data_IF_685316473649
#
_entry.id   IF_685316473649
#
_cell.length_a   1.000
_cell.length_b   1.000
_cell.length_c   1.000
_cell.angle_alpha   90.00
_cell.angle_beta   90.00
_cell.angle_gamma   90.00
#
_symmetry.space_group_name_H-M   'P 1'
#
loop_
_entity.id
_entity.type
_entity.pdbx_description
1 polymer ?
#
# COMPACT_ATOMS: atom_id res chain seq x y z
N UNK A 1 -2.08 -35.15 -4.53
CA UNK A 1 -3.45 -34.32 -5.17
C UNK A 1 -3.00 -33.39 -6.24
N UNK A 2 -3.29 -33.79 -7.27
CA UNK A 2 -2.95 -32.74 -8.67
C UNK A 2 -3.70 -31.40 -8.25
N UNK A 3 -3.26 -30.38 -8.24
CA UNK A 3 -3.76 -29.22 -8.31
C UNK A 3 -4.43 -28.41 -9.95
N UNK A 4 -5.35 -28.52 -10.02
CA UNK A 4 -6.12 -28.32 -11.68
C UNK A 4 -5.23 -26.93 -11.14
N UNK A 5 -5.10 -26.01 -11.40
CA UNK A 5 -4.77 -24.48 -11.46
C UNK A 5 -4.77 -24.48 -12.79
N UNK A 6 -6.43 -23.50 -13.25
CA UNK A 6 -6.47 -22.56 -14.62
C UNK A 6 -5.49 -21.59 -14.46
N UNK A 7 -4.97 -21.59 -15.66
CA UNK A 7 -3.73 -20.41 -15.40
C UNK A 7 -4.28 -19.01 -15.31
N UNK A 8 -4.26 -18.30 -14.34
CA UNK A 8 -4.75 -16.85 -13.88
C UNK A 8 -3.89 -15.76 -14.86
N UNK A 9 -4.30 -15.52 -16.09
CA UNK A 9 -3.64 -13.97 -16.14
C UNK A 9 -3.80 -12.97 -14.97
N UNK A 10 -2.47 -12.59 -14.61
CA UNK A 10 -2.97 -11.84 -13.24
C UNK A 10 -1.68 -10.40 -14.11
N UNK A 11 -1.46 -10.82 -15.29
CA UNK A 11 -0.98 -9.19 -15.97
C UNK A 11 -2.51 -8.48 -16.45
N UNK A 12 -3.16 -9.26 -17.12
CA UNK A 12 -4.91 -9.06 -17.69
C UNK A 12 -5.56 -8.48 -16.34
N UNK A 13 -5.47 -9.08 -15.06
CA UNK A 13 -6.39 -9.01 -13.93
C UNK A 13 -5.70 -7.66 -13.25
N UNK A 14 -4.17 -7.77 -13.59
CA UNK A 14 -3.74 -6.31 -12.82
C UNK A 14 -4.12 -4.74 -13.85
N UNK A 15 -4.14 -5.29 -14.69
CA UNK A 15 -4.83 -3.94 -15.44
C UNK A 15 -6.05 -3.90 -15.86
N UNK A 16 -6.92 -4.69 -15.28
CA UNK A 16 -8.55 -4.45 -15.16
C UNK A 16 -8.29 -3.68 -13.77
N UNK A 17 -8.08 -4.08 -13.13
CA UNK A 17 -7.61 -3.22 -11.72
C UNK A 17 -7.21 -2.11 -11.69
N UNK A 18 -6.19 -1.77 -12.57
CA UNK A 18 -5.23 0.15 -13.28
C UNK A 18 -6.77 0.69 -13.52
N UNK A 19 -7.33 0.13 -14.74
CA UNK A 19 -8.53 1.17 -15.12
C UNK A 19 -9.67 1.13 -14.14
N UNK A 20 -9.39 0.72 -13.14
CA UNK A 20 -10.91 1.43 -12.00
C UNK A 20 -10.03 2.29 -11.29
N UNK A 21 -10.33 3.37 -11.42
CA UNK A 21 -10.23 4.43 -10.25
C UNK A 21 -10.82 4.27 -8.78
N UNK A 22 -9.25 4.51 -8.17
CA UNK A 22 -9.24 4.12 -6.59
C UNK A 22 -8.38 5.42 -6.00
N UNK A 23 -8.19 6.52 -6.42
CA UNK A 23 -7.53 7.54 -6.20
C UNK A 23 -7.73 7.99 -4.82
N UNK A 24 -6.97 8.07 -3.35
CA UNK A 24 -7.37 7.83 -1.67
C UNK A 24 -8.83 8.91 -1.93
N UNK A 25 -9.53 8.30 -0.74
CA UNK A 25 -11.11 9.21 -0.53
C UNK A 25 -12.13 8.66 -1.74
N UNK A 26 -11.86 8.47 -3.01
CA UNK A 26 -12.13 8.20 -4.08
C UNK A 26 -12.08 6.36 -4.45
N UNK A 27 -12.21 5.27 -3.79
CA UNK A 27 -11.59 4.19 -3.87
C UNK A 27 -13.26 3.03 -4.11
N UNK A 28 -14.32 4.18 -3.87
CA UNK A 28 -15.86 3.73 -4.88
C UNK A 28 -15.82 2.46 -5.33
N UNK A 29 -15.27 2.73 -6.59
CA UNK A 29 -15.40 2.03 -7.93
C UNK A 29 -14.58 0.90 -7.65
N UNK A 30 -13.45 0.60 -6.91
CA UNK A 30 -12.83 -0.74 -6.87
C UNK A 30 -13.22 -1.64 -5.91
N UNK A 31 -13.93 -0.78 -4.82
CA UNK A 31 -14.80 -1.19 -3.53
C UNK A 31 -16.00 -2.25 -4.16
N UNK A 32 -16.52 -1.37 -5.17
CA UNK A 32 -17.71 -2.52 -5.67
C UNK A 32 -17.14 -3.02 -6.27
N UNK A 33 -16.44 -3.13 -7.73
CA UNK A 33 -16.15 -4.62 -8.09
C UNK A 33 -15.58 -5.68 -7.09
N UNK A 34 -14.82 -5.51 -5.97
CA UNK A 34 -14.38 -6.17 -5.21
C UNK A 34 -15.57 -6.80 -4.26
N UNK A 35 -16.16 -6.27 -4.03
CA UNK A 35 -17.35 -6.65 -3.44
C UNK A 35 -18.23 -7.41 -4.18
N UNK A 36 -18.22 -7.40 -5.47
CA UNK A 36 -19.37 -7.80 -6.49
C UNK A 36 -18.66 -9.23 -6.69
N UNK A 37 -17.16 -9.24 -7.36
CA UNK A 37 -16.13 -10.52 -7.23
C UNK A 37 -16.39 -11.68 -6.07
N UNK A 38 -15.67 -11.05 -4.87
CA UNK A 38 -15.67 -11.76 -3.81
C UNK A 38 -17.07 -12.36 -3.29
N UNK A 39 -18.37 -11.47 -3.73
CA UNK A 39 -19.51 -11.73 -3.06
C UNK A 39 -20.69 -12.89 -3.79
N UNK A 40 -19.91 -13.45 -5.17
CA UNK A 40 -19.97 -14.38 -5.97
C UNK A 40 -19.43 -15.82 -5.65
N UNK A 41 -18.69 -15.79 -4.33
CA UNK A 41 -17.58 -17.09 -4.07
C UNK A 41 -18.82 -17.69 -2.40
N UNK A 42 -19.46 -18.60 -2.84
CA UNK A 42 -20.10 -19.26 -1.91
C UNK A 42 -19.72 -19.59 -0.33
N UNK A 43 -17.93 -19.80 -0.61
CA UNK A 43 -17.45 -20.40 0.77
C UNK A 43 -17.13 -18.80 1.33
N UNK A 44 -16.92 -17.85 0.57
CA UNK A 44 -16.16 -16.64 1.35
C UNK A 44 -18.14 -16.29 2.18
N UNK A 45 -17.70 -15.69 3.43
CA UNK A 45 -18.31 -14.53 4.14
C UNK A 45 -17.49 -13.08 3.98
N UNK A 46 -18.16 -12.43 2.97
CA UNK A 46 -17.70 -10.79 2.41
C UNK A 46 -18.44 -9.86 3.20
N UNK A 47 -17.70 -8.69 4.00
CA UNK A 47 -18.51 -7.82 4.62
C UNK A 47 -17.51 -6.34 4.29
N UNK A 48 -18.36 -5.32 4.38
CA UNK A 48 -17.19 -3.97 3.92
C UNK A 48 -17.79 -3.30 5.58
N UNK A 49 -17.03 -2.65 5.78
CA UNK A 49 -16.60 -1.72 7.25
C UNK A 49 -16.02 -0.61 6.83
N UNK A 50 -16.86 0.59 6.60
CA UNK A 50 -16.45 2.12 6.47
C UNK A 50 -15.98 1.58 4.53
N UNK A 51 -14.68 2.06 4.37
CA UNK A 51 -14.60 1.86 2.76
C UNK A 51 -13.65 0.36 2.71
N UNK A 52 -13.81 -0.28 3.92
CA UNK A 52 -13.06 -1.40 3.70
C UNK A 52 -13.35 -3.04 3.18
N UNK A 53 -13.30 -3.71 2.78
CA UNK A 53 -13.56 -5.31 2.06
C UNK A 53 -12.73 -5.96 2.89
N UNK A 54 -13.31 -7.11 3.30
CA UNK A 54 -13.05 -8.14 4.49
C UNK A 54 -14.03 -9.28 3.49
N UNK A 55 -12.93 -10.60 3.24
CA UNK A 55 -13.13 -11.39 2.87
C UNK A 55 -13.26 -12.60 3.61
N UNK A 56 -13.41 -13.48 3.95
CA UNK A 56 -13.34 -14.95 4.99
C UNK A 56 -13.74 -15.53 4.69
N UNK A 57 -12.93 -16.94 4.72
CA UNK A 57 -13.35 -18.66 4.68
C UNK A 57 -13.44 -18.57 6.56
N UNK A 58 -14.51 -19.56 6.27
CA UNK A 58 -14.67 -20.76 8.05
C UNK A 58 -14.57 -21.94 7.72
N UNK A 59 -13.67 -22.50 7.19
CA UNK A 59 -13.42 -23.81 6.92
C UNK A 59 -13.09 -24.91 8.22
N UNK A 60 -12.80 -24.15 8.98
CA UNK A 60 -12.50 -24.96 10.36
C UNK A 60 -11.12 -25.40 10.81
N UNK A 61 -10.23 -25.00 10.26
CA UNK A 61 -8.99 -24.86 10.42
C UNK A 61 -8.48 -24.48 11.62
N UNK A 62 -7.23 -24.73 12.40
CA UNK A 62 -6.24 -24.38 13.51
C UNK A 62 -5.94 -22.82 13.50
N UNK A 63 -5.30 -22.49 11.78
CA UNK A 63 -4.63 -21.46 11.69
C UNK A 63 -5.62 -20.57 10.56
N UNK A 64 -5.05 -19.22 11.06
CA UNK A 64 -5.66 -18.00 9.91
C UNK A 64 -4.65 -17.39 9.38
N UNK A 65 -4.51 -17.31 7.99
CA UNK A 65 -4.01 -15.94 7.48
C UNK A 65 -4.50 -14.82 7.28
N UNK A 66 -3.84 -14.01 7.50
CA UNK A 66 -4.00 -12.53 6.64
C UNK A 66 -3.43 -12.18 5.83
N UNK A 67 -4.23 -11.65 4.36
CA UNK A 67 -3.50 -11.22 3.22
C UNK A 67 -4.12 -9.81 2.91
N UNK A 68 -3.60 -8.79 3.14
CA UNK A 68 -3.88 -7.70 3.19
C UNK A 68 -3.38 -6.62 2.43
N UNK A 69 -3.70 -5.88 1.81
CA UNK A 69 -3.52 -5.17 0.64
C UNK A 69 -4.66 -3.57 0.52
N UNK A 70 -4.01 -2.54 0.61
CA UNK A 70 -4.42 -1.36 0.37
C UNK A 70 -5.32 -1.01 -1.15
N UNK A 71 -6.40 -0.71 -1.83
CA UNK A 71 -7.52 -0.39 -2.41
C UNK A 71 -6.50 0.77 -3.34
N UNK A 72 -6.43 2.50 -2.71
CA UNK A 72 -6.18 3.49 -2.90
C UNK A 72 -4.69 3.19 -3.46
N UNK A 73 -4.50 4.68 -4.48
CA UNK A 73 -3.55 5.41 -5.09
C UNK A 73 -3.25 6.75 -4.99
N UNK A 74 -2.06 7.45 -5.05
CA UNK A 74 -1.78 8.57 -5.24
C UNK A 74 -2.48 9.15 -6.42
N UNK A 75 -3.09 10.64 -6.76
CA UNK A 75 -3.01 11.28 -7.60
C UNK A 75 -2.66 10.82 -8.83
N UNK A 76 -3.50 10.55 -9.95
CA UNK A 76 -2.97 10.22 -11.35
C UNK A 76 -1.65 11.48 -11.62
N UNK A 77 -1.03 10.99 -12.79
CA UNK A 77 -0.15 11.61 -13.36
C UNK A 77 -0.25 11.68 -14.88
N UNK A 78 -1.24 11.53 -14.88
CA UNK A 78 -0.79 10.57 -17.25
C UNK A 78 -1.03 9.53 -16.98
N UNK A 79 -0.98 8.69 -16.20
CA UNK A 79 -0.40 7.43 -16.34
C UNK A 79 -2.15 6.64 -15.45
N UNK A 80 -3.26 6.59 -15.65
CA UNK A 80 -4.58 6.16 -14.76
C UNK A 80 -4.86 4.97 -16.02
N UNK A 81 -4.37 4.67 -17.04
CA UNK A 81 -4.68 3.94 -17.73
C UNK A 81 -3.56 2.23 -17.74
N UNK A 82 -4.25 1.34 -17.21
CA UNK A 82 -3.42 0.78 -17.84
C UNK A 82 -2.58 0.05 -19.37
N UNK A 83 -1.30 0.38 -19.76
CA UNK A 83 -0.36 -0.27 -20.89
C UNK A 83 0.24 -1.70 -20.51
N UNK A 84 0.65 -2.27 -21.98
CA UNK A 84 1.21 -3.53 -21.92
C UNK A 84 2.33 -3.41 -22.75
N UNK A 85 3.27 -4.34 -22.54
CA UNK A 85 4.67 -4.50 -22.85
C UNK A 85 5.11 -5.63 -22.90
N UNK A 86 5.26 -6.73 -23.93
CA UNK A 86 5.08 -8.06 -23.53
C UNK A 86 5.02 -8.56 -22.30
N UNK A 87 4.99 -9.46 -21.32
CA UNK A 87 5.39 -9.59 -19.85
C UNK A 87 5.24 -8.53 -18.94
N UNK A 88 5.22 -7.06 -19.14
CA UNK A 88 4.98 -5.83 -18.38
C UNK A 88 3.95 -5.45 -18.49
N UNK A 89 3.28 -5.00 -17.75
CA UNK A 89 2.16 -3.74 -17.13
C UNK A 89 2.32 -2.47 -16.84
N UNK A 90 2.15 -1.11 -16.86
CA UNK A 90 2.59 -0.03 -16.21
C UNK A 90 1.37 0.80 -16.18
N UNK A 91 0.79 1.32 -14.97
CA UNK A 91 -0.17 2.18 -14.90
C UNK A 91 -0.54 2.28 -13.51
N UNK A 92 -1.36 3.22 -12.85
CA UNK A 92 -1.15 4.09 -11.85
C UNK A 92 -1.49 2.78 -10.97
N UNK A 93 -0.62 2.63 -9.80
CA UNK A 93 -1.05 1.64 -8.72
C UNK A 93 -0.38 0.04 -9.36
N UNK A 94 -0.18 0.23 -10.25
CA UNK A 94 0.48 -0.85 -11.10
C UNK A 94 1.44 -2.21 -10.15
N UNK A 95 2.50 -1.44 -9.52
CA UNK A 95 3.59 -2.06 -8.59
C UNK A 95 2.82 -2.04 -6.99
N UNK A 96 2.08 -0.55 -6.77
CA UNK A 96 1.44 -0.22 -5.12
C UNK A 96 -0.02 -0.06 -5.10
N UNK A 97 -0.55 -0.86 -5.09
CA UNK A 97 -0.40 -2.18 -5.01
C UNK A 97 -1.48 -3.08 -5.90
N UNK A 98 -2.20 -2.42 -6.76
CA UNK A 98 -2.83 -3.41 -7.81
C UNK A 98 -2.45 -4.95 -7.95
N UNK A 99 -1.37 -4.59 -8.51
CA UNK A 99 -0.61 -6.43 -8.73
C UNK A 99 -0.41 -7.20 -7.34
N UNK A 100 -0.24 -6.73 -6.29
CA UNK A 100 -0.62 -7.27 -5.15
C UNK A 100 -2.22 -7.86 -5.20
N UNK A 101 -3.29 -6.71 -5.34
CA UNK A 101 -4.37 -7.05 -5.10
C UNK A 101 -4.86 -8.20 -5.94
N UNK A 102 -4.29 -8.17 -7.38
CA UNK A 102 -4.80 -8.99 -8.29
C UNK A 102 -4.06 -10.56 -8.05
N UNK A 103 -3.38 -10.60 -7.44
CA UNK A 103 -3.06 -11.62 -6.89
C UNK A 103 -3.52 -12.02 -5.53
N UNK A 104 -4.11 -11.50 -4.73
CA UNK A 104 -4.93 -12.28 -4.13
C UNK A 104 -6.52 -12.19 -4.61
N UNK A 105 -6.98 -11.26 -5.36
CA UNK A 105 -8.28 -11.71 -5.93
C UNK A 105 -8.36 -12.77 -6.14
N UNK A 106 -7.41 -13.47 -7.40
CA UNK A 106 -6.90 -14.79 -7.99
C UNK A 106 -7.08 -16.22 -7.06
N UNK A 107 -6.18 -15.63 -6.07
CA UNK A 107 -6.43 -17.21 -5.15
C UNK A 107 -7.50 -16.99 -4.37
N UNK A 108 -8.15 -15.87 -4.15
CA UNK A 108 -9.86 -15.94 -4.01
C UNK A 108 -10.81 -16.73 -4.81
N UNK A 109 -10.57 -16.07 -5.94
CA UNK A 109 -11.35 -16.47 -7.19
C UNK A 109 -10.71 -18.25 -7.50
N UNK A 110 -9.82 -18.53 -7.42
CA UNK A 110 -9.38 -20.12 -8.13
C UNK A 110 -8.49 -21.10 -7.26
N UNK A 111 -7.95 -20.81 -5.89
CA UNK A 111 -7.55 -22.03 -4.67
C UNK A 111 -9.25 -21.82 -3.92
N UNK A 112 -9.64 -23.62 -3.82
CA UNK A 112 -10.04 -23.57 -2.68
C UNK A 112 -9.64 -25.08 -2.07
N UNK A 113 -8.76 -25.70 -1.91
CA UNK A 113 -7.91 -26.18 -1.22
C UNK A 113 -7.07 -25.49 -0.31
N UNK A 114 -7.50 -25.03 0.78
CA UNK A 114 -6.82 -24.05 1.59
C UNK A 114 -6.41 -24.84 2.58
N UNK A 115 -5.19 -24.75 3.22
CA UNK A 115 -4.39 -25.55 3.95
C UNK A 115 -4.95 -25.07 6.04
N UNK A 116 -5.64 -23.59 5.54
CA UNK A 116 -5.74 -22.63 6.78
C UNK A 116 -6.83 -22.10 5.95
N UNK A 117 -7.25 -21.50 6.93
CA UNK A 117 -8.18 -20.49 7.32
C UNK A 117 -7.92 -19.26 6.71
N UNK A 118 -8.39 -18.64 5.85
CA UNK A 118 -7.97 -17.05 4.84
C UNK A 118 -8.88 -15.99 5.33
N UNK A 119 -8.42 -14.80 6.04
CA UNK A 119 -9.25 -13.80 5.65
C UNK A 119 -8.54 -12.50 4.64
N UNK A 120 -8.86 -11.93 3.40
CA UNK A 120 -8.28 -11.22 2.64
C UNK A 120 -9.10 -9.84 3.62
N UNK A 121 -8.24 -8.97 3.35
CA UNK A 121 -8.50 -7.72 3.71
C UNK A 121 -8.09 -6.64 2.88
N UNK A 122 -9.07 -5.81 2.01
CA UNK A 122 -8.97 -4.70 1.16
C UNK A 122 -9.00 -2.99 1.60
N UNK A 123 -7.71 -2.74 2.15
CA UNK A 123 -8.49 -1.50 3.12
C UNK A 123 -7.90 -0.17 2.21
N UNK A 124 -8.61 0.69 2.37
CA UNK A 124 -8.61 2.58 1.70
C UNK A 124 -7.50 2.88 2.26
N UNK A 125 -7.64 4.40 2.06
CA UNK A 125 -6.57 5.35 2.65
C UNK A 125 -5.45 4.91 3.25
N UNK A 126 -4.64 4.15 2.53
CA UNK A 126 -3.04 3.89 2.98
C UNK A 126 -2.03 4.97 2.31
N UNK A 127 -1.90 5.44 1.55
CA UNK A 127 -1.43 6.30 0.78
C UNK A 127 -1.40 8.07 1.17
N UNK A 128 -2.24 8.64 2.64
CA UNK A 128 -2.29 9.45 3.14
C UNK A 128 -2.13 9.75 4.72
N UNK A 129 -2.46 10.49 5.01
CA UNK A 129 -2.00 10.36 6.84
C UNK A 129 -2.55 9.45 7.53
N UNK A 130 -1.52 8.73 8.25
CA UNK A 130 -2.20 7.82 9.30
C UNK A 130 -3.56 8.26 9.75
N UNK A 131 -4.00 9.35 10.37
CA UNK A 131 -5.37 9.55 10.77
C UNK A 131 -6.38 8.92 9.91
N UNK A 132 -6.39 8.92 8.87
CA UNK A 132 -7.30 8.30 7.53
C UNK A 132 -7.11 6.90 7.54
N UNK A 133 -5.90 5.92 7.74
CA UNK A 133 -6.00 4.67 7.22
C UNK A 133 -6.86 3.65 7.72
N UNK A 134 -7.83 3.33 6.53
CA UNK A 134 -8.57 2.24 7.00
C UNK A 134 -8.48 0.90 7.68
N UNK A 135 -7.41 0.44 7.49
CA UNK A 135 -6.79 -0.87 8.53
C UNK A 135 -6.97 -0.68 9.83
N UNK A 136 -5.98 1.00 10.09
CA UNK A 136 -6.21 1.30 11.73
C UNK A 136 -7.63 1.35 12.03
N UNK A 137 -8.55 1.84 10.93
CA UNK A 137 -10.08 1.91 11.63
C UNK A 137 -10.83 0.79 12.19
N UNK A 138 -10.57 -0.30 10.95
CA UNK A 138 -10.95 -1.88 10.85
C UNK A 138 -10.02 -2.10 12.74
N UNK A 139 -8.87 -2.07 12.32
CA UNK A 139 -8.19 -2.92 13.75
C UNK A 139 -9.57 -2.06 14.85
N UNK A 140 -9.67 -0.97 14.79
CA UNK A 140 -10.32 -0.40 16.02
C UNK A 140 -12.13 -0.83 16.56
N UNK A 141 -12.58 -0.85 14.95
CA UNK A 141 -14.07 -0.98 14.87
C UNK A 141 -14.50 -2.37 15.13
N UNK A 142 -13.66 -3.14 14.08
CA UNK A 142 -13.94 -4.76 14.08
C UNK A 142 -12.34 -5.59 14.32
N UNK A 143 -12.23 -5.36 15.56
CA UNK A 143 -11.31 -6.29 15.99
C UNK A 143 -10.99 -7.96 15.50
N UNK A 144 -12.21 -8.60 15.57
CA UNK A 144 -12.66 -9.73 15.32
C UNK A 144 -12.43 -10.17 13.93
N UNK A 145 -12.21 -8.98 13.07
CA UNK A 145 -11.77 -9.33 11.31
C UNK A 145 -10.71 -9.20 11.10
N UNK A 146 -9.44 -9.00 11.87
CA UNK A 146 -8.06 -8.96 12.19
C UNK A 146 -7.29 -10.04 12.96
N UNK A 147 -7.96 -10.86 13.43
CA UNK A 147 -7.17 -11.92 14.25
C UNK A 147 -6.92 -12.85 13.19
N UNK A 148 -5.52 -13.20 13.16
CA UNK A 148 -5.19 -14.50 12.80
C UNK A 148 -3.40 -14.54 13.00
N UNK A 149 -3.19 -15.78 12.35
CA UNK A 149 -1.55 -16.40 13.02
C UNK A 149 -0.41 -15.72 12.63
N UNK A 150 -0.96 -15.34 11.38
CA UNK A 150 0.38 -14.71 10.59
C UNK A 150 -0.32 -13.70 9.45
N UNK A 151 0.20 -12.77 9.19
CA UNK A 151 0.15 -11.91 7.97
C UNK A 151 1.04 -11.27 6.69
N UNK A 152 0.55 -11.26 5.58
CA UNK A 152 1.21 -11.14 4.52
C UNK A 152 0.21 -9.55 3.75
N UNK A 153 1.35 -8.97 3.97
CA UNK A 153 1.54 -7.50 2.98
C UNK A 153 1.45 -7.94 1.92
N UNK A 154 1.12 -7.05 1.09
CA UNK A 154 1.05 -7.42 -0.88
C UNK A 154 1.65 -6.40 -1.10
N UNK A 155 2.61 -5.39 -0.35
CA UNK A 155 3.68 -4.34 -0.92
C UNK A 155 4.68 -4.67 -1.85
N UNK A 156 4.91 -3.85 -2.83
CA UNK A 156 5.91 -4.09 -3.55
C UNK A 156 7.27 -4.28 -3.11
N UNK A 157 7.56 -5.63 -2.97
CA UNK A 157 9.26 -6.11 -2.00
C UNK A 157 9.87 -6.73 -2.73
N UNK A 158 10.02 -6.50 -4.69
CA UNK A 158 10.41 -7.39 -5.76
C UNK A 158 10.17 -8.75 -5.34
N UNK A 159 9.30 -9.30 -4.75
CA UNK A 159 9.10 -10.42 -4.43
C UNK A 159 10.30 -11.45 -3.50
N UNK A 160 10.57 -10.26 -2.71
CA UNK A 160 11.30 -10.69 -1.15
C UNK A 160 10.76 -10.42 -0.23
N UNK A 161 11.41 -11.52 0.71
CA UNK A 161 10.63 -11.47 1.98
C UNK A 161 10.66 -10.19 3.13
N UNK A 162 9.93 -9.07 3.06
CA UNK A 162 10.59 -8.13 4.09
C UNK A 162 9.73 -8.17 5.28
N UNK A 163 10.11 -7.70 6.76
CA UNK A 163 9.93 -7.91 7.74
C UNK A 163 9.51 -6.23 8.78
N UNK A 164 8.63 -5.93 8.91
CA UNK A 164 8.29 -4.89 9.49
C UNK A 164 8.58 -3.61 8.12
N UNK A 165 7.81 -2.31 8.09
CA UNK A 165 8.55 -0.79 7.63
C UNK A 165 9.09 0.07 8.39
N UNK A 166 9.30 0.99 7.78
CA UNK A 166 9.86 2.13 8.46
C UNK A 166 9.10 2.81 8.90
N UNK A 167 9.17 3.81 10.03
CA UNK A 167 8.77 4.97 10.25
C UNK A 167 8.68 6.12 9.23
N UNK A 168 7.36 7.42 8.94
CA UNK A 168 8.02 8.76 8.58
C UNK A 168 8.07 9.80 9.22
N UNK A 169 8.86 10.24 8.64
CA UNK A 169 9.18 11.63 9.44
C UNK A 169 9.24 13.18 8.30
N UNK A 170 8.11 13.49 8.26
CA UNK A 170 7.73 14.76 7.43
C UNK A 170 8.31 16.20 8.13
N UNK A 171 9.20 16.65 7.96
CA UNK A 171 9.41 17.93 8.81
C UNK A 171 9.32 19.19 7.57
N UNK A 172 8.63 20.10 8.01
CA UNK A 172 9.09 21.37 7.47
C UNK A 172 9.65 22.38 7.94
N UNK A 173 10.98 23.02 7.53
CA UNK A 173 11.89 24.08 7.87
C UNK A 173 12.08 24.73 6.97
N UNK A 174 11.13 26.73 8.08
CA UNK A 174 11.51 27.90 7.34
C UNK A 174 12.81 28.73 8.10
N UNK A 175 13.44 29.03 6.69
CA UNK A 175 14.24 30.52 7.19
C UNK A 175 13.75 31.90 6.72
N UNK A 176 14.13 32.79 7.47
CA UNK A 176 13.96 34.06 7.66
C UNK A 176 15.03 34.75 7.31
N UNK A 177 14.44 36.55 6.24
CA UNK A 177 15.88 36.90 5.82
C UNK A 177 15.45 38.35 6.10
N UNK A 178 16.26 39.25 6.02
CA UNK A 178 16.04 40.44 6.12
C UNK A 178 16.11 41.16 4.68
N UNK A 179 15.71 42.35 4.56
CA UNK A 179 15.63 42.91 3.45
C UNK A 179 16.54 43.73 3.12
N UNK A 180 17.37 44.05 1.89
CA UNK A 180 18.51 45.04 1.74
C UNK A 180 17.96 45.63 0.30
N UNK A 181 18.62 46.45 -0.16
CA UNK A 181 18.75 46.94 -0.86
C UNK A 181 20.25 46.53 -2.15
N UNK A 182 19.80 45.97 -3.42
CA UNK A 182 20.46 44.90 -4.04
C UNK A 182 21.99 45.92 -3.61
N UNK A 183 21.82 47.12 -3.83
CA UNK A 183 23.50 47.94 -4.15
C UNK A 183 24.16 48.44 -2.82
N UNK A 184 23.25 47.36 -1.48
CA UNK A 184 23.79 47.45 -0.71
C UNK A 184 23.50 46.29 0.30
N UNK A 185 23.79 45.35 0.11
CA UNK A 185 23.77 43.73 0.30
C UNK A 185 23.86 43.44 1.87
N UNK A 186 25.01 43.84 2.38
CA UNK A 186 25.79 43.71 3.40
C UNK A 186 24.46 44.45 4.77
N UNK A 187 23.81 45.19 4.55
CA UNK A 187 21.98 46.10 5.14
C UNK A 187 21.42 45.00 5.82
N UNK A 188 21.32 43.57 4.68
CA UNK A 188 19.91 42.64 4.82
C UNK A 188 20.82 41.19 5.06
N UNK A 189 19.83 40.16 5.52
CA UNK A 189 19.98 38.59 5.11
C UNK A 189 19.41 38.02 4.32
N UNK A 190 19.91 37.21 3.26
CA UNK A 190 19.44 36.40 2.66
C UNK A 190 19.25 35.04 2.86
N UNK A 191 17.88 34.85 2.85
CA UNK A 191 17.29 33.71 3.56
C UNK A 191 17.74 32.51 2.95
N UNK A 192 17.43 32.39 1.43
CA UNK A 192 18.75 31.19 0.96
C UNK A 192 19.90 31.04 1.36
N UNK A 193 20.79 32.05 1.76
CA UNK A 193 22.32 31.57 1.69
C UNK A 193 22.24 31.19 3.25
N UNK A 194 21.38 31.02 4.48
CA UNK A 194 21.24 30.64 5.72
C UNK A 194 20.60 29.14 5.54
N UNK A 195 20.16 28.75 4.10
CA UNK A 195 19.71 27.45 3.93
C UNK A 195 21.11 26.68 3.82
N UNK A 196 22.02 27.00 3.07
CA UNK A 196 23.41 26.03 2.45
C UNK A 196 23.72 25.11 3.42
N UNK A 197 24.12 25.84 5.07
CA UNK A 197 24.76 24.90 5.82
C UNK A 197 24.02 23.52 6.47
N UNK A 198 22.21 24.14 6.42
CA UNK A 198 21.44 22.84 6.45
C UNK A 198 21.33 22.09 5.47
N UNK A 199 21.76 22.65 4.08
CA UNK A 199 21.58 21.36 2.81
C UNK A 199 22.56 20.53 2.56
N UNK A 200 24.25 21.24 3.47
CA UNK A 200 25.33 20.89 3.42
C UNK A 200 25.03 19.07 4.37
N UNK A 201 24.28 19.62 5.55
CA UNK A 201 24.11 18.51 6.34
C UNK A 201 23.37 17.60 5.95
N UNK A 202 21.93 18.19 5.31
CA UNK A 202 21.05 16.98 4.84
C UNK A 202 21.88 15.74 3.49
N UNK A 203 22.78 16.37 2.20
CA UNK A 203 23.42 15.82 1.78
C UNK A 203 24.81 14.70 2.35
N UNK A 204 25.18 15.25 3.60
CA UNK A 204 25.65 14.46 4.09
C UNK A 204 25.60 13.49 5.16
N UNK A 205 23.79 13.31 5.21
CA UNK A 205 23.63 12.46 5.75
C UNK A 205 23.39 11.03 5.39
N UNK A 206 24.46 9.94 6.39
CA UNK A 206 24.29 8.64 5.55
C UNK A 206 23.44 8.05 7.15
N UNK A 207 22.72 7.45 6.42
CA UNK A 207 21.40 6.89 7.26
C UNK A 207 21.88 5.52 7.87
N UNK A 208 21.10 5.77 9.30
CA UNK A 208 21.76 4.87 10.58
C UNK A 208 21.04 3.16 10.08
N UNK A 209 21.58 2.37 10.04
CA UNK A 209 21.34 0.66 10.12
C UNK A 209 20.77 0.38 11.33
N UNK A 210 19.54 0.62 11.99
CA UNK A 210 19.45 -0.46 13.48
C UNK A 210 19.12 -1.27 12.91
N UNK A 211 19.50 -2.39 14.00
CA UNK A 211 18.93 -3.84 14.36
C UNK A 211 17.71 -4.05 15.05
N UNK A 212 16.58 -4.20 15.04
CA UNK A 212 15.60 -4.92 16.21
C UNK A 212 14.82 -5.88 15.53
N UNK A 213 15.61 -7.06 16.80
CA UNK A 213 14.93 -8.32 16.49
C UNK A 213 15.52 -9.28 15.36
N UNK A 214 17.09 -8.63 15.05
CA UNK A 214 17.42 -9.80 14.30
C UNK A 214 17.09 -9.14 12.81
N UNK A 215 16.60 -8.21 12.70
CA UNK A 215 15.89 -7.49 10.85
C UNK A 215 16.73 -6.18 10.96
N UNK A 216 17.58 -5.78 9.91
CA UNK A 216 18.64 -4.66 9.71
C UNK A 216 17.25 -3.81 9.16
N UNK A 217 17.42 -2.62 9.40
CA UNK A 217 16.69 -1.55 8.53
C UNK A 217 17.55 -0.56 8.46
N UNK A 218 17.08 0.38 7.18
CA UNK A 218 18.24 1.51 6.67
C UNK A 218 17.38 2.60 6.57
N UNK A 219 17.69 3.59 7.61
CA UNK A 219 17.13 4.73 7.07
C UNK A 219 17.23 5.76 5.95
N UNK A 220 16.56 5.85 5.19
CA UNK A 220 16.91 7.00 3.85
C UNK A 220 15.78 8.13 4.15
N UNK A 221 16.83 9.21 3.21
CA UNK A 221 16.76 10.97 3.37
C UNK A 221 16.09 11.25 1.57
#
# INVERSE_FOLDING_TARGET
MSVTTVPVDLLALTGELIDVPSESFHEEPLIELLLDRLGRLDYLSVERVGDNVVARTDLGHEHRLLLVGHTDTVPANDNERASFDGDVVSGLGAADMKGGLAVFLALAEHVRDLAVDVTWIFYATEEVAAEHNGLAALIRERPDLVEGDAAILGEPTSAELEAGCQGTLRVRATWRGERAHTARPWMGRNAIHRLSAALERLEAYDGRRPVLDGCEYREAM
#
